data_IF_529933292907
#
_entry.id   IF_529933292907
#
_cell.length_a   1.000
_cell.length_b   1.000
_cell.length_c   1.000
_cell.angle_alpha   90.00
_cell.angle_beta   90.00
_cell.angle_gamma   90.00
#
_symmetry.space_group_name_H-M   'P 1'
#
loop_
_entity.id
_entity.type
_entity.pdbx_description
1 polymer ?
#
# COMPACT_ATOMS: atom_id res chain seq x y z
N UNK A 1 -0.18 -1.30 25.66
CA UNK A 1 -0.27 -1.49 25.66
C UNK A 1 -0.36 -2.12 25.07
N UNK A 2 -0.08 -1.46 24.90
CA UNK A 2 -0.25 -1.77 24.76
C UNK A 2 -0.08 -2.29 24.54
N UNK A 3 0.22 -1.87 24.33
CA UNK A 3 0.08 -1.84 24.41
C UNK A 3 -0.41 -2.21 23.97
N UNK A 4 -0.31 -1.80 23.43
CA UNK A 4 0.06 -1.81 23.42
C UNK A 4 -0.63 -2.02 23.04
N UNK A 5 -0.22 -0.81 23.08
CA UNK A 5 -0.42 -0.79 23.02
C UNK A 5 -0.26 -0.78 22.21
N UNK A 6 -0.62 -0.87 22.41
CA UNK A 6 -0.61 -1.11 22.10
C UNK A 6 -0.37 -0.55 22.34
N UNK A 7 -0.23 -0.47 21.83
CA UNK A 7 0.20 0.58 22.07
C UNK A 7 0.74 1.01 21.82
N UNK A 8 1.55 1.44 21.43
CA UNK A 8 1.46 1.28 21.63
C UNK A 8 1.88 1.56 21.26
N UNK A 9 2.23 1.86 21.60
CA UNK A 9 3.01 2.20 21.52
C UNK A 9 3.40 2.20 21.19
N UNK A 10 3.22 2.94 21.25
CA UNK A 10 4.36 3.03 21.19
C UNK A 10 4.39 3.16 20.98
N UNK A 11 5.30 2.84 20.68
CA UNK A 11 5.91 2.92 20.66
C UNK A 11 6.71 3.09 20.12
N UNK A 12 6.59 2.61 19.77
CA UNK A 12 7.07 2.83 19.82
C UNK A 12 8.09 2.36 19.59
N UNK A 13 7.90 1.90 20.29
CA UNK A 13 8.69 1.23 20.12
C UNK A 13 9.13 0.12 20.20
N UNK A 14 8.85 0.21 20.47
CA UNK A 14 9.20 -0.14 20.03
C UNK A 14 9.82 -0.58 19.98
N UNK A 15 10.00 -1.10 19.56
CA UNK A 15 10.08 -0.56 18.98
C UNK A 15 10.39 -0.69 18.12
N UNK A 16 10.69 -0.63 18.03
CA UNK A 16 10.93 -0.06 17.50
C UNK A 16 10.78 -0.16 16.44
N UNK A 17 10.66 -0.70 15.97
CA UNK A 17 10.38 -1.28 15.33
C UNK A 17 9.85 -0.97 14.75
N UNK A 18 10.61 -1.42 14.18
CA UNK A 18 10.09 -0.82 13.42
C UNK A 18 8.55 -1.25 13.47
N UNK A 19 9.12 -0.94 13.77
CA UNK A 19 7.05 -0.17 14.15
C UNK A 19 7.03 0.70 12.53
N UNK A 20 6.25 -0.34 11.99
CA UNK A 20 5.87 0.68 11.01
C UNK A 20 4.82 1.76 11.75
N UNK A 21 5.49 3.06 11.52
CA UNK A 21 4.58 4.38 11.65
C UNK A 21 4.07 4.64 10.96
N UNK A 22 2.81 4.23 11.47
CA UNK A 22 1.04 4.80 10.16
C UNK A 22 0.80 6.22 10.00
N UNK A 23 1.77 7.33 10.92
CA UNK A 23 1.70 8.12 10.71
C UNK A 23 2.60 9.11 8.94
N UNK A 24 3.95 8.34 8.98
CA UNK A 24 4.21 8.04 8.10
C UNK A 24 3.91 7.58 6.59
N UNK A 25 2.71 7.07 6.94
CA UNK A 25 2.14 6.20 5.52
C UNK A 25 0.90 7.68 4.75
N UNK A 26 1.53 7.49 3.28
CA UNK A 26 0.71 8.93 2.62
C UNK A 26 -0.43 7.64 2.11
N UNK A 27 -1.56 8.34 2.38
CA UNK A 27 -3.19 8.15 1.63
C UNK A 27 -2.97 8.47 -0.01
N UNK A 28 -3.17 7.57 -0.76
CA UNK A 28 -3.15 7.62 -2.47
C UNK A 28 -4.38 6.92 -3.02
N UNK A 29 -4.73 7.40 -3.64
CA UNK A 29 -5.91 7.15 -4.69
C UNK A 29 -5.60 6.98 -5.86
N UNK A 30 -5.85 5.93 -6.67
CA UNK A 30 -5.20 5.95 -8.40
C UNK A 30 -5.77 5.02 -8.72
N UNK A 31 -5.23 4.73 -10.19
CA UNK A 31 -5.71 3.59 -10.99
C UNK A 31 -4.57 2.55 -10.96
N UNK A 32 -4.65 1.20 -11.41
CA UNK A 32 -3.97 0.04 -11.43
C UNK A 32 -2.90 0.49 -12.76
N UNK A 33 -1.91 0.58 -13.31
CA UNK A 33 -1.24 0.78 -14.39
C UNK A 33 -1.40 -0.78 -15.16
N UNK A 34 -0.36 -1.34 -13.97
CA UNK A 34 -0.72 -2.58 -14.68
C UNK A 34 -0.40 -3.75 -13.51
N UNK A 35 -0.88 -4.70 -13.61
CA UNK A 35 -0.10 -5.64 -12.29
C UNK A 35 0.17 -7.04 -13.06
N UNK A 36 1.28 -7.79 -12.81
CA UNK A 36 2.01 -9.04 -13.33
C UNK A 36 1.82 -9.82 -11.89
N UNK A 37 0.64 -10.67 -12.54
CA UNK A 37 0.84 -11.78 -11.17
C UNK A 37 1.56 -12.97 -11.28
N UNK A 38 2.13 -13.02 -12.08
CA UNK A 38 3.77 -14.27 -12.33
C UNK A 38 4.99 -13.62 -11.56
N UNK A 39 5.06 -12.38 -11.78
CA UNK A 39 6.04 -11.79 -11.47
C UNK A 39 6.22 -11.18 -9.64
N UNK A 40 4.63 -11.08 -9.55
CA UNK A 40 4.34 -10.78 -7.91
C UNK A 40 4.63 -9.29 -7.57
N UNK A 41 4.60 -8.21 -9.01
CA UNK A 41 4.15 -6.85 -8.61
C UNK A 41 4.08 -5.94 -9.64
N UNK A 42 3.56 -4.67 -9.38
CA UNK A 42 3.13 -4.32 -10.31
C UNK A 42 2.55 -2.59 -10.12
N UNK A 43 2.30 -1.36 -10.80
CA UNK A 43 2.53 -0.08 -10.27
C UNK A 43 0.78 0.59 -10.23
N UNK A 44 0.80 1.20 -9.05
CA UNK A 44 -0.39 2.40 -9.49
C UNK A 44 -0.07 3.92 -9.84
N UNK A 45 -0.80 4.35 -10.43
CA UNK A 45 -0.84 5.94 -11.06
C UNK A 45 -1.79 6.87 -9.85
N UNK A 46 -0.91 7.23 -8.97
CA UNK A 46 -1.86 8.31 -8.56
C UNK A 46 -2.42 9.26 -8.79
N UNK A 47 -3.94 9.74 -8.66
CA UNK A 47 -4.70 10.93 -9.33
C UNK A 47 -3.96 11.93 -9.41
N UNK A 48 -3.15 12.39 -8.22
CA UNK A 48 -2.52 13.84 -8.59
C UNK A 48 -1.15 13.66 -9.44
N UNK A 49 -0.58 12.45 -10.28
CA UNK A 49 0.62 12.29 -10.94
C UNK A 49 1.58 12.31 -10.07
N UNK A 50 1.74 12.26 -8.93
CA UNK A 50 3.18 12.31 -8.27
C UNK A 50 4.20 11.29 -8.31
N UNK A 51 4.10 10.28 -9.13
CA UNK A 51 4.96 9.58 -9.19
C UNK A 51 4.18 7.92 -9.08
N UNK A 52 4.35 6.98 -9.81
CA UNK A 52 4.05 5.72 -9.34
C UNK A 52 4.24 4.70 -8.88
N UNK A 53 3.14 4.50 -7.93
CA UNK A 53 3.10 3.71 -6.77
C UNK A 53 3.59 2.16 -6.71
N UNK A 54 4.90 1.57 -6.55
CA UNK A 54 5.14 0.11 -6.80
C UNK A 54 4.13 -0.59 -5.55
N UNK A 55 3.36 -1.61 -6.52
CA UNK A 55 2.43 -2.66 -5.38
C UNK A 55 3.04 -4.41 -5.57
N UNK A 56 3.18 -4.59 -4.44
CA UNK A 56 3.83 -6.03 -4.59
C UNK A 56 2.96 -6.96 -4.21
N UNK A 57 3.12 -8.24 -4.86
CA UNK A 57 1.85 -9.45 -4.75
C UNK A 57 1.54 -9.56 -2.98
N UNK A 58 2.39 -9.30 -2.13
CA UNK A 58 2.03 -9.43 -0.66
C UNK A 58 1.04 -8.52 -0.57
N UNK A 59 0.95 -7.49 -1.09
CA UNK A 59 -0.37 -6.40 -1.08
C UNK A 59 -1.89 -6.88 -1.23
N UNK A 60 -1.56 -7.88 -2.70
CA UNK A 60 -2.65 -7.93 -3.37
C UNK A 60 -3.29 -8.94 -2.36
N UNK A 61 -2.20 -10.08 -1.84
CA UNK A 61 -2.72 -10.92 -1.03
C UNK A 61 -3.49 -10.86 0.05
N UNK A 62 -2.93 -9.66 0.26
CA UNK A 62 -3.54 -9.69 1.95
C UNK A 62 -4.72 -8.37 1.89
N UNK A 63 -5.10 -8.35 0.91
CA UNK A 63 -6.49 -7.92 0.58
C UNK A 63 -7.30 -8.45 -0.15
N UNK A 64 -7.16 -9.66 0.07
CA UNK A 64 -7.89 -11.02 -0.39
C UNK A 64 -7.49 -11.43 -2.00
N UNK A 65 -6.85 -10.59 -2.67
CA UNK A 65 -6.93 -11.13 -3.95
C UNK A 65 -5.85 -11.77 -4.84
N UNK A 66 -5.67 -11.83 -6.10
CA UNK A 66 -4.44 -12.66 -7.08
C UNK A 66 -3.64 -11.90 -7.46
N UNK A 67 -4.87 -10.68 -8.33
CA UNK A 67 -4.33 -10.21 -9.30
C UNK A 67 -5.09 -8.52 -9.01
N UNK A 68 -4.69 -7.45 -9.78
CA UNK A 68 -5.19 -6.31 -10.17
C UNK A 68 -6.06 -6.12 -11.36
N UNK A 69 -6.64 -6.12 -11.82
CA UNK A 69 -7.05 -5.75 -13.12
C UNK A 69 -6.56 -3.86 -13.91
N UNK A 70 -6.21 -3.91 -14.52
CA UNK A 70 -5.46 -2.51 -15.28
C UNK A 70 -6.86 -1.62 -15.17
N UNK A 71 -6.32 -0.34 -14.81
CA UNK A 71 -7.55 0.42 -14.98
C UNK A 71 -8.51 0.54 -13.43
N UNK A 72 -8.42 -0.25 -12.71
CA UNK A 72 -9.42 -0.63 -11.59
C UNK A 72 -8.84 0.73 -10.38
N UNK A 73 -9.69 1.59 -9.81
CA UNK A 73 -9.35 2.22 -9.16
C UNK A 73 -8.84 1.71 -7.87
N UNK A 74 -8.23 2.18 -6.98
CA UNK A 74 -7.72 2.20 -5.91
C UNK A 74 -6.80 2.84 -5.04
N UNK A 75 -7.13 2.61 -3.68
CA UNK A 75 -6.82 3.49 -2.72
C UNK A 75 -6.12 2.99 -1.34
N UNK A 76 -4.79 2.82 -1.55
CA UNK A 76 -3.86 2.63 -0.47
C UNK A 76 -2.94 3.28 0.27
N UNK A 77 -2.13 2.40 1.42
CA UNK A 77 -1.24 3.21 2.27
C UNK A 77 -0.33 3.44 1.35
N UNK A 78 0.67 4.32 1.44
CA UNK A 78 1.78 3.80 0.78
C UNK A 78 3.31 4.41 1.63
N UNK A 79 4.25 4.31 1.60
CA UNK A 79 5.60 4.82 2.10
C UNK A 79 6.72 5.35 1.34
N UNK A 80 7.32 6.38 1.49
CA UNK A 80 8.21 6.16 0.91
C UNK A 80 9.65 5.70 0.93
N UNK A 81 10.46 4.85 0.19
CA UNK A 81 11.54 4.48 0.15
C UNK A 81 12.72 4.87 -0.62
N UNK A 82 13.56 4.53 -0.86
CA UNK A 82 14.70 5.02 -1.60
C UNK A 82 14.09 4.90 -2.88
N UNK A 83 14.05 4.23 -3.13
CA UNK A 83 13.66 4.07 -4.89
C UNK A 83 12.65 4.68 -5.44
N UNK A 84 11.43 5.11 -4.53
CA UNK A 84 10.03 5.70 -4.54
C UNK A 84 9.29 5.37 -3.97
N UNK A 85 7.64 5.35 -3.96
CA UNK A 85 6.87 5.00 -3.20
C UNK A 85 6.54 3.80 -3.19
N UNK A 86 6.12 2.80 -2.23
CA UNK A 86 5.41 1.92 -2.41
C UNK A 86 4.62 1.58 -1.58
N UNK A 87 3.21 0.52 -1.86
CA UNK A 87 1.68 0.42 -0.92
C UNK A 87 2.33 -0.47 0.16
N UNK A 88 1.49 -0.23 1.24
CA UNK A 88 1.80 -1.08 2.32
C UNK A 88 0.36 -1.81 2.24
N UNK A 89 -0.75 -1.01 2.22
CA UNK A 89 -1.88 -2.26 2.07
C UNK A 89 -2.80 -1.57 1.26
N UNK A 90 -3.94 -1.94 0.52
CA UNK A 90 -4.95 -1.68 0.13
C UNK A 90 -6.40 -1.12 1.19
N UNK A 91 -6.80 -0.29 0.99
CA UNK A 91 -8.02 0.31 1.91
C UNK A 91 -8.89 -0.14 0.75
N UNK A 92 -9.12 0.30 -0.42
CA UNK A 92 -10.16 0.03 -1.12
C UNK A 92 -10.42 -0.21 -2.54
N UNK A 93 -10.57 -1.12 -3.13
CA UNK A 93 -10.44 -1.49 -4.61
C UNK A 93 -11.91 -1.44 -5.08
N UNK A 94 -12.27 -0.54 -6.37
CA UNK A 94 -13.08 -0.35 -7.25
C UNK A 94 -12.80 -1.14 -8.30
N UNK A 95 -13.43 -2.16 -8.57
CA UNK A 95 -13.48 -3.04 -9.80
C UNK A 95 -14.08 -2.47 -10.87
N UNK A 96 -15.24 -1.72 -11.08
CA UNK A 96 -16.31 -0.89 -11.46
C UNK A 96 -15.58 -0.33 -12.90
N UNK A 97 -14.49 0.26 -11.91
CA UNK A 97 -14.07 1.96 -13.18
C UNK A 97 -13.04 1.62 -14.15
N UNK A 98 -12.73 0.22 -14.13
CA UNK A 98 -11.79 -0.40 -15.25
C UNK A 98 -12.55 -0.44 -16.61
#
# INVERSE_FOLDING_TARGET
>A
MTEHAWVQRDSSLVDGIAVDNVENDLRIRGFVKWFDAVRGYGFIVPDDNSGDVLIHFTVVRDAGRRTLPEGATVTCFAVERERGRQARAIIELDLTTA
#
